data_IF_146599136347
#
_entry.id   IF_146599136347
#
_cell.length_a   1.000
_cell.length_b   1.000
_cell.length_c   1.000
_cell.angle_alpha   90.00
_cell.angle_beta   90.00
_cell.angle_gamma   90.00
#
_symmetry.space_group_name_H-M   'P 1'
#
loop_
_entity.id
_entity.type
_entity.pdbx_description
1 polymer ?
#
# COMPACT_ATOMS: atom_id res chain seq x y z
N UNK A 1 -5.60 13.86 16.55
CA UNK A 1 -7.05 13.05 16.56
C UNK A 1 -6.97 12.76 15.32
N UNK A 2 -7.09 13.64 14.23
CA UNK A 2 -7.46 13.41 12.61
C UNK A 2 -6.93 12.28 11.71
N UNK A 3 -5.46 12.35 12.13
CA UNK A 3 -4.65 11.34 11.86
C UNK A 3 -4.84 9.91 11.48
N UNK A 4 -4.95 9.73 13.09
CA UNK A 4 -5.76 8.63 13.51
C UNK A 4 -6.76 7.77 12.74
N UNK A 5 -8.09 8.73 12.56
CA UNK A 5 -9.28 7.99 12.40
C UNK A 5 -8.84 7.56 10.85
N UNK A 6 -8.05 8.63 10.00
CA UNK A 6 -7.88 8.00 8.67
C UNK A 6 -7.04 6.47 8.69
N UNK A 7 -6.24 6.41 9.68
CA UNK A 7 -5.34 4.99 9.61
C UNK A 7 -6.07 4.42 10.21
N UNK A 8 -7.17 4.09 10.95
CA UNK A 8 -8.12 3.33 11.17
C UNK A 8 -8.93 2.89 9.78
N UNK A 9 -9.50 3.87 9.16
CA UNK A 9 -10.46 3.91 8.18
C UNK A 9 -9.65 3.47 6.91
N UNK A 10 -8.72 3.36 6.92
CA UNK A 10 -7.62 2.52 5.93
C UNK A 10 -7.28 1.18 5.72
N UNK A 11 -7.01 1.05 6.93
CA UNK A 11 -6.46 -0.36 7.90
C UNK A 11 -7.67 -0.70 7.64
N UNK A 12 -9.22 -0.21 7.89
CA UNK A 12 -10.25 -1.56 7.42
C UNK A 12 -10.65 -1.78 6.21
N UNK A 13 -10.51 -0.73 5.60
CA UNK A 13 -10.30 -0.87 4.01
C UNK A 13 -9.46 -1.71 3.08
N UNK A 14 -8.16 -1.48 3.56
CA UNK A 14 -7.09 -2.52 3.27
C UNK A 14 -7.29 -4.21 4.13
N UNK A 15 -8.16 -4.73 4.52
CA UNK A 15 -8.55 -5.84 5.53
C UNK A 15 -10.18 -5.97 4.98
N UNK A 16 -10.56 -5.02 4.88
CA UNK A 16 -12.36 -5.69 4.08
C UNK A 16 -11.91 -5.78 2.52
N UNK A 17 -11.42 -5.23 1.98
CA UNK A 17 -11.36 -5.29 0.42
C UNK A 17 -10.30 -6.53 0.15
N UNK A 18 -9.33 -7.36 0.40
CA UNK A 18 -8.76 -8.01 0.54
C UNK A 18 -9.32 -9.46 0.31
N UNK A 19 -9.55 -9.39 2.06
CA UNK A 19 -10.91 -10.61 2.69
C UNK A 19 -11.83 -11.29 1.51
N UNK A 20 -12.63 -10.26 1.23
CA UNK A 20 -13.80 -10.22 0.39
C UNK A 20 -13.51 -10.63 -1.00
N UNK A 21 -11.98 -10.21 -1.83
CA UNK A 21 -11.15 -10.95 -3.00
C UNK A 21 -11.20 -11.99 -2.78
N UNK A 22 -10.64 -12.70 -1.54
CA UNK A 22 -10.10 -13.88 -1.44
C UNK A 22 -10.84 -14.76 -1.40
N UNK A 23 -12.77 -14.56 -1.01
CA UNK A 23 -13.87 -14.73 -1.15
C UNK A 23 -14.22 -15.10 -2.21
N UNK A 24 -14.03 -14.21 -3.33
CA UNK A 24 -14.00 -14.68 -5.20
C UNK A 24 -13.68 -15.64 -5.72
N UNK A 25 -11.96 -15.30 -4.92
CA UNK A 25 -11.21 -16.31 -6.04
C UNK A 25 -9.72 -16.45 -5.06
N UNK A 26 -9.66 -17.17 -4.57
CA UNK A 26 -8.09 -18.00 -3.75
C UNK A 26 -6.78 -16.94 -4.74
N UNK A 27 -6.51 -16.59 -5.59
CA UNK A 27 -5.49 -16.19 -6.46
C UNK A 27 -5.96 -14.41 -6.48
N UNK A 28 -6.91 -13.69 -6.15
CA UNK A 28 -7.16 -12.46 -6.62
C UNK A 28 -6.60 -11.59 -5.58
N UNK A 29 -6.33 -12.05 -4.34
CA UNK A 29 -5.44 -11.05 -3.84
C UNK A 29 -3.99 -11.06 -4.48
N UNK A 30 -3.55 -12.01 -4.65
CA UNK A 30 -1.97 -11.79 -5.19
C UNK A 30 -1.75 -11.50 -7.00
N UNK A 31 -2.46 -11.11 -7.65
CA UNK A 31 -2.97 -10.86 -9.02
C UNK A 31 -3.14 -9.41 -8.82
N UNK A 32 -4.51 -9.12 -7.55
CA UNK A 32 -4.78 -7.46 -8.28
C UNK A 32 -4.19 -6.93 -6.76
N UNK A 33 -3.55 -7.17 -5.57
CA UNK A 33 -3.01 -6.66 -4.51
C UNK A 33 -3.80 -5.59 -4.11
N UNK A 34 -4.81 -5.99 -3.94
CA UNK A 34 -5.67 -4.97 -2.89
C UNK A 34 -4.83 -4.64 -1.72
N UNK A 35 -4.28 -5.12 -1.67
CA UNK A 35 -4.32 -4.44 0.41
C UNK A 35 -3.19 -3.34 -0.05
N UNK A 36 -2.37 -3.54 -1.01
CA UNK A 36 -1.27 -2.36 -1.03
C UNK A 36 -2.01 -1.11 -2.07
N UNK A 37 -3.68 -1.30 -2.78
CA UNK A 37 -3.89 -0.24 -2.63
C UNK A 37 -4.14 0.92 -1.98
N UNK A 38 -4.86 0.59 -0.46
CA UNK A 38 -5.02 1.48 0.45
C UNK A 38 -4.34 2.40 1.13
N UNK A 39 -3.18 1.15 1.71
CA UNK A 39 -1.71 1.38 1.90
C UNK A 39 -1.02 3.00 1.16
N UNK A 40 -0.78 2.57 -0.56
CA UNK A 40 -0.37 3.41 -1.20
C UNK A 40 -1.23 4.82 -0.89
N UNK A 41 -2.60 4.74 -1.20
CA UNK A 41 -3.70 6.08 -0.75
C UNK A 41 -3.37 6.54 -0.31
N UNK A 42 -3.16 6.19 1.19
CA UNK A 42 -3.07 6.74 2.12
C UNK A 42 -1.86 7.88 2.59
N UNK A 43 -0.62 6.97 1.71
CA UNK A 43 1.05 7.96 2.24
C UNK A 43 0.45 9.06 0.65
N UNK A 44 -0.39 8.52 -0.16
CA UNK A 44 -0.47 10.03 -0.99
C UNK A 44 -1.05 11.09 -0.71
N UNK A 45 -2.32 10.78 0.14
CA UNK A 45 -3.19 11.72 0.49
C UNK A 45 -3.36 12.34 1.99
N UNK A 46 -2.23 11.51 3.10
CA UNK A 46 -2.25 12.44 3.82
C UNK A 46 -0.99 11.94 4.90
N UNK A 47 0.17 12.54 3.81
CA UNK A 47 1.35 12.14 3.74
C UNK A 47 2.37 10.76 4.45
N UNK A 48 3.61 11.00 4.64
CA UNK A 48 4.30 9.57 5.38
C UNK A 48 4.38 8.79 6.48
N UNK A 49 3.47 9.69 7.23
CA UNK A 49 3.60 9.18 8.75
C UNK A 49 2.13 8.31 8.23
N UNK A 50 0.98 8.85 7.81
CA UNK A 50 -0.33 8.11 7.29
C UNK A 50 -0.05 6.75 6.46
N UNK A 51 0.51 6.62 5.97
CA UNK A 51 1.47 5.90 4.44
C UNK A 51 1.68 4.56 5.36
N UNK A 52 3.04 5.18 6.56
CA UNK A 52 3.80 4.46 7.34
C UNK A 52 3.12 3.36 8.34
N UNK A 53 1.92 4.30 8.88
CA UNK A 53 1.24 3.34 9.75
C UNK A 53 -0.16 2.23 9.48
N UNK A 54 -0.85 3.10 8.27
CA UNK A 54 -1.29 1.47 7.60
C UNK A 54 -0.78 0.70 6.96
N UNK A 55 0.08 0.98 6.40
CA UNK A 55 1.09 0.04 5.85
C UNK A 55 1.60 -1.31 6.64
N UNK A 56 2.28 -0.48 7.80
CA UNK A 56 2.84 -1.79 9.02
C UNK A 56 1.40 -2.27 9.49
N UNK A 57 -0.10 -1.45 10.35
CA UNK A 57 -0.81 -2.20 10.95
C UNK A 57 -1.64 -2.84 10.07
N UNK A 58 -1.84 -2.59 8.76
CA UNK A 58 -2.65 -3.54 7.97
C UNK A 58 -2.24 -4.46 8.04
N UNK A 59 -1.01 -5.42 7.26
CA UNK A 59 -0.52 -7.07 7.63
C UNK A 59 -1.16 -7.38 8.59
N UNK A 60 -0.76 -6.99 9.82
CA UNK A 60 -1.14 -7.34 11.02
C UNK A 60 -2.41 -7.34 11.76
N UNK A 61 -3.32 -6.45 11.56
CA UNK A 61 -4.65 -6.61 11.35
C UNK A 61 -5.19 -7.68 10.58
N UNK A 62 -4.96 -7.86 9.62
CA UNK A 62 -5.53 -8.97 8.28
C UNK A 62 -4.98 -10.02 9.00
N UNK A 63 -3.74 -10.31 9.40
CA UNK A 63 -3.48 -11.72 9.81
C UNK A 63 -4.17 -12.20 10.86
N UNK A 64 -4.69 -11.26 12.48
CA UNK A 64 -4.88 -11.31 13.15
C UNK A 64 -6.49 -11.89 13.37
N UNK A 65 -6.88 -11.08 11.99
CA UNK A 65 -8.99 -11.52 11.72
C UNK A 65 -8.60 -12.97 10.37
N UNK A 66 -8.05 -13.28 9.83
CA UNK A 66 -8.34 -13.64 8.61
C UNK A 66 -7.17 -14.91 8.53
N UNK A 67 -5.90 -15.07 9.43
CA UNK A 67 -4.62 -15.63 9.27
C UNK A 67 -3.83 -15.69 8.10
N UNK A 68 -4.29 -14.25 7.46
CA UNK A 68 -3.78 -13.91 6.09
C UNK A 68 -2.71 -13.01 6.17
N UNK A 69 -1.83 -12.82 5.80
CA UNK A 69 -1.13 -13.32 5.03
C UNK A 69 -0.29 -14.72 6.15
N UNK A 70 0.03 -15.72 5.56
CA UNK A 70 0.66 -17.13 6.23
C UNK A 70 1.83 -16.49 6.96
N UNK A 71 1.83 -17.20 8.23
CA UNK A 71 3.12 -16.69 9.14
C UNK A 71 4.50 -16.68 7.97
N UNK A 72 4.41 -17.79 7.22
CA UNK A 72 6.00 -17.71 7.17
C UNK A 72 6.05 -16.73 5.93
N UNK A 73 4.88 -15.76 5.01
CA UNK A 73 5.20 -14.83 4.26
C UNK A 73 4.86 -13.80 4.36
N UNK A 74 4.45 -13.56 5.92
CA UNK A 74 4.08 -12.15 6.58
C UNK A 74 5.03 -11.27 7.20
N UNK A 75 6.29 -11.40 7.57
CA UNK A 75 7.42 -10.58 7.67
C UNK A 75 7.85 -10.11 6.07
N UNK A 76 7.94 -10.54 5.50
CA UNK A 76 8.27 -10.12 4.00
C UNK A 76 6.89 -8.88 3.88
N UNK A 77 5.37 -9.16 3.61
CA UNK A 77 4.82 -8.45 3.11
C UNK A 77 4.63 -7.39 4.24
N UNK A 78 4.95 -7.52 5.68
CA UNK A 78 4.64 -6.50 6.55
C UNK A 78 5.48 -5.39 6.25
N UNK A 79 7.22 -5.65 5.25
CA UNK A 79 8.09 -4.95 4.96
C UNK A 79 7.82 -4.47 3.95
N UNK A 80 7.52 -5.03 2.88
CA UNK A 80 6.97 -4.51 1.77
C UNK A 80 5.72 -3.53 1.76
N UNK A 81 4.37 -3.89 2.33
CA UNK A 81 3.93 -2.71 2.88
C UNK A 81 3.88 -1.77 3.65
N UNK A 82 4.86 -1.57 4.67
CA UNK A 82 5.36 -0.61 5.25
C UNK A 82 6.05 0.19 4.25
N UNK A 83 6.92 0.28 3.74
CA UNK A 83 7.83 0.83 2.62
C UNK A 83 7.49 1.27 1.04
N UNK A 84 5.95 0.38 0.80
CA UNK A 84 4.96 1.42 0.28
C UNK A 84 4.42 2.70 1.04
N UNK A 85 3.68 2.25 1.52
CA UNK A 85 2.81 3.56 2.30
C UNK A 85 3.92 4.51 2.80
N UNK A 86 4.98 4.43 3.33
CA UNK A 86 6.48 5.31 3.76
C UNK A 86 6.60 6.29 2.67
N UNK A 87 7.04 5.25 1.42
CA UNK A 87 7.72 5.86 -0.06
C UNK A 87 6.66 6.81 -0.81
N UNK A 88 5.94 6.09 -0.84
CA UNK A 88 4.42 6.60 -1.37
C UNK A 88 4.05 7.89 -0.85
N UNK A 89 4.28 8.20 0.48
CA UNK A 89 4.13 9.93 1.34
C UNK A 89 5.65 10.46 0.93
N UNK A 90 6.22 9.91 1.31
CA UNK A 90 7.51 11.00 1.05
C UNK A 90 7.66 10.96 -0.26
N UNK A 91 7.72 10.61 -1.22
CA UNK A 91 7.68 11.05 -2.53
C UNK A 91 7.03 12.54 -2.29
N UNK A 92 6.09 12.07 -2.12
CA UNK A 92 4.66 13.16 -2.61
C UNK A 92 4.90 14.24 -1.79
N UNK A 93 5.08 13.79 -0.60
CA UNK A 93 5.01 15.01 0.19
C UNK A 93 6.34 15.95 0.64
N UNK A 94 7.45 15.10 0.53
CA UNK A 94 8.94 15.97 0.99
C UNK A 94 9.73 16.21 -0.73
N UNK A 95 9.61 14.86 -1.16
CA UNK A 95 10.12 15.23 -2.58
C UNK A 95 8.92 15.83 -3.70
N UNK A 96 7.84 15.81 -3.31
CA UNK A 96 6.95 16.95 -4.44
C UNK A 96 7.07 16.73 -5.69
N UNK A 97 6.80 15.06 -5.19
CA UNK A 97 6.79 14.37 -7.06
C UNK A 97 5.42 14.44 -7.18
N UNK A 98 5.02 14.23 -8.62
CA UNK A 98 3.55 14.13 -9.19
C UNK A 98 3.09 12.81 -8.68
N UNK A 99 1.62 12.64 -8.31
CA UNK A 99 1.12 11.36 -7.83
C UNK A 99 1.26 10.43 -8.73
N UNK A 100 1.87 9.91 -10.56
CA UNK A 100 2.29 9.25 -10.93
C UNK A 100 3.55 8.59 -10.45
N UNK A 101 4.56 9.29 -10.58
CA UNK A 101 5.92 9.09 -10.04
C UNK A 101 6.07 8.63 -8.61
N UNK A 102 5.28 9.48 -7.94
CA UNK A 102 5.34 8.86 -6.34
C UNK A 102 4.68 7.41 -5.96
N UNK A 103 3.61 7.40 -6.81
CA UNK A 103 3.31 5.35 -7.27
C UNK A 103 4.23 4.66 -7.60
N UNK A 104 5.32 4.75 -8.64
CA UNK A 104 5.74 4.30 -9.60
C UNK A 104 7.13 3.56 -8.68
N UNK A 105 8.04 5.48 -7.75
CA UNK A 105 8.98 4.91 -7.11
C UNK A 105 8.70 4.19 -5.69
N UNK A 106 7.31 4.50 -5.43
CA UNK A 106 7.06 3.68 -4.08
C UNK A 106 6.98 2.01 -4.61
N UNK A 107 6.08 1.81 -5.90
CA UNK A 107 5.83 0.29 -6.57
C UNK A 107 7.65 -0.41 -6.39
N UNK A 108 8.49 0.49 -6.95
CA UNK A 108 9.96 -0.43 -6.66
C UNK A 108 10.39 -0.34 -5.68
N UNK A 109 10.43 0.69 -4.78
CA UNK A 109 10.88 0.76 -3.70
C UNK A 109 10.31 -0.32 -2.28
N UNK A 110 8.97 -0.81 -2.54
CA UNK A 110 8.78 -1.51 -1.78
C UNK A 110 9.14 -3.21 -2.03
N UNK A 111 9.14 -3.63 -3.31
CA UNK A 111 9.83 -4.76 -3.86
C UNK A 111 11.06 -4.60 -4.02
N UNK A 112 11.88 -4.01 -3.92
CA UNK A 112 13.34 -3.91 -3.29
C UNK A 112 13.21 -3.89 -1.56
N UNK A 113 12.34 -3.41 -0.69
CA UNK A 113 12.01 -3.66 0.48
C UNK A 113 11.91 -5.30 0.92
N UNK A 114 11.10 -5.75 0.06
CA UNK A 114 10.50 -7.25 -0.01
C UNK A 114 11.87 -7.98 -0.24
N UNK A 115 12.72 -7.36 -1.55
CA UNK A 115 13.78 -8.12 -1.29
C UNK A 115 15.02 -8.41 -0.44
N UNK A 116 14.79 -7.27 -0.15
CA UNK A 116 16.19 -6.98 1.09
C UNK A 116 15.43 -7.95 2.27
N UNK A 117 14.34 -8.09 2.74
CA UNK A 117 13.70 -8.56 3.72
C UNK A 117 13.95 -10.14 3.40
N UNK A 118 14.17 -10.59 1.97
CA UNK A 118 14.06 -11.94 2.07
C UNK A 118 15.35 -12.09 1.87
N UNK A 119 16.46 -11.88 1.87
CA UNK A 119 17.97 -11.66 2.01
C UNK A 119 18.07 -12.06 3.72
N UNK A 120 17.48 -10.68 4.20
CA UNK A 120 18.17 -11.07 5.74
C UNK A 120 17.24 -11.95 6.63
N UNK A 121 16.11 -12.39 6.26
CA UNK A 121 15.32 -12.99 7.50
C UNK A 121 14.97 -14.60 6.93
N UNK A 122 15.31 -15.24 5.36
CA UNK A 122 15.40 -16.07 5.12
C UNK A 122 16.68 -17.03 4.91
N UNK A 123 17.59 -16.17 4.88
CA UNK A 123 19.07 -16.30 5.11
C UNK A 123 19.27 -17.52 3.74
N UNK A 124 18.87 -17.26 2.68
CA UNK A 124 18.88 -18.22 1.30
C UNK A 124 18.56 -19.66 1.29
N UNK A 125 17.48 -19.64 2.00
CA UNK A 125 16.10 -20.67 1.69
C UNK A 125 15.52 -20.58 0.79
N UNK A 126 15.83 -19.18 0.12
CA UNK A 126 14.50 -18.82 -0.97
C UNK A 126 15.25 -17.58 -1.99
N UNK A 127 16.00 -18.07 -3.29
CA UNK A 127 15.95 -17.29 -3.98
C UNK A 127 15.65 -15.02 -4.02
N UNK A 128 15.80 -14.23 -3.76
CA UNK A 128 15.45 -13.30 -3.17
C UNK A 128 14.61 -12.57 -4.94
N UNK A 129 15.42 -12.70 -5.87
CA UNK A 129 15.53 -12.03 -7.53
C UNK A 129 14.28 -12.93 -8.02
N UNK A 130 14.24 -14.24 -7.95
CA UNK A 130 13.36 -15.47 -8.56
C UNK A 130 12.43 -15.08 -7.64
N UNK A 131 12.26 -14.82 -6.60
CA UNK A 131 10.55 -14.68 -5.54
C UNK A 131 10.39 -13.69 -5.81
N UNK A 132 10.69 -12.28 -5.41
CA UNK A 132 10.01 -11.22 -6.08
C UNK A 132 9.64 -10.98 -7.97
N UNK A 133 10.33 -11.41 -8.57
CA UNK A 133 10.18 -11.83 -9.76
C UNK A 133 8.61 -12.53 -10.60
N UNK A 134 9.09 -13.94 -9.47
CA UNK A 134 7.50 -14.45 -9.38
C UNK A 134 5.91 -13.62 -8.96
N UNK A 135 6.25 -13.00 -7.89
CA UNK A 135 5.24 -12.25 -7.29
C UNK A 135 4.77 -11.33 -8.04
N UNK A 136 6.46 -10.25 -8.47
CA UNK A 136 5.86 -9.37 -9.59
C UNK A 136 4.65 -9.49 -11.39
N UNK A 137 5.25 -10.77 -11.37
CA UNK A 137 4.46 -12.11 -12.98
C UNK A 137 3.35 -12.19 -12.19
N UNK A 138 3.35 -11.90 -11.53
CA UNK A 138 1.60 -12.83 -10.91
C UNK A 138 1.01 -11.57 -10.44
N UNK A 139 1.61 -9.95 -10.18
CA UNK A 139 1.14 -9.22 -9.51
C UNK A 139 0.66 -8.20 -10.46
N UNK A 140 1.15 -8.13 -11.82
CA UNK A 140 1.43 -7.19 -12.84
C UNK A 140 0.13 -6.09 -13.10
N UNK A 141 -1.23 -7.25 -13.08
CA UNK A 141 -2.34 -6.61 -13.40
C UNK A 141 -2.69 -5.91 -12.07
N UNK A 142 -2.58 -5.81 -10.77
CA UNK A 142 -2.85 -4.95 -9.66
C UNK A 142 -1.78 -3.84 -9.62
N UNK A 143 -0.77 -4.20 -10.24
CA UNK A 143 0.02 -2.79 -10.11
C UNK A 143 -0.02 -1.94 -10.85
N UNK A 144 -0.61 -2.68 -12.27
CA UNK A 144 -1.02 -1.21 -13.09
C UNK A 144 -2.10 -0.70 -12.67
N UNK A 145 -3.56 -1.34 -12.31
CA UNK A 145 -4.20 -0.78 -11.64
C UNK A 145 -3.98 0.16 -11.23
N UNK A 146 -2.93 0.13 -9.83
CA UNK A 146 -2.09 0.98 -9.00
C UNK A 146 -1.66 2.16 -9.78
N UNK A 147 -0.91 2.25 -10.89
CA UNK A 147 -0.48 2.74 -11.25
C UNK A 147 -1.68 3.80 -12.27
N UNK A 148 -2.33 3.43 -12.47
CA UNK A 148 -4.13 4.08 -13.36
C UNK A 148 -4.87 5.07 -12.53
N UNK A 149 -5.21 4.29 -11.63
CA UNK A 149 -6.48 4.36 -10.81
C UNK A 149 -6.14 5.20 -9.58
N UNK A 150 -5.07 5.14 -8.87
CA UNK A 150 -4.50 5.45 -7.80
C UNK A 150 -4.13 7.30 -8.11
N UNK A 151 -3.19 7.50 -9.03
CA UNK A 151 -3.11 9.32 -9.43
C UNK A 151 -4.55 9.71 -9.87
N UNK A 152 -5.90 9.40 -10.55
CA UNK A 152 -6.83 9.57 -10.49
C UNK A 152 -7.72 10.00 -9.25
N UNK A 153 -7.99 9.02 -8.40
CA UNK A 153 -8.16 8.93 -7.07
C UNK A 153 -8.10 10.40 -6.19
N UNK A 154 -6.54 10.21 -6.21
CA UNK A 154 -5.38 10.92 -5.31
C UNK A 154 -5.66 12.61 -5.77
N UNK A 155 -5.93 12.88 -6.96
CA UNK A 155 -5.81 14.12 -7.57
C UNK A 155 -7.58 14.56 -7.39
N UNK A 156 -8.24 13.74 -7.43
CA UNK A 156 -9.80 14.20 -7.47
C UNK A 156 -9.89 14.08 -5.64
N UNK A 157 -10.11 13.65 -5.09
CA UNK A 157 -9.77 14.04 -3.47
C UNK A 157 -9.05 15.15 -2.70
N UNK A 158 -7.85 15.04 -3.19
CA UNK A 158 -7.16 16.26 -2.67
C UNK A 158 -7.67 17.61 -3.55
N UNK A 159 -8.45 17.82 -4.27
CA UNK A 159 -9.39 18.75 -4.71
C UNK A 159 -10.69 19.02 -4.02
N UNK A 160 -11.28 17.88 -3.44
CA UNK A 160 -12.47 17.76 -2.58
C UNK A 160 -11.81 18.17 -1.57
N UNK A 161 -11.10 17.78 -0.89
CA UNK A 161 -10.19 17.98 0.81
C UNK A 161 -9.80 19.71 0.62
N UNK A 162 -9.11 19.83 -0.36
CA UNK A 162 -9.03 21.54 -0.43
C UNK A 162 -10.14 22.44 -0.26
N UNK A 163 -11.44 22.04 -0.98
CA UNK A 163 -12.66 22.79 -1.15
C UNK A 163 -13.16 22.78 0.55
N UNK A 164 -13.38 20.99 1.20
CA UNK A 164 -14.40 21.08 2.19
C UNK A 164 -12.94 22.00 3.72
N UNK A 165 -11.53 22.33 3.11
CA UNK A 165 -10.90 23.30 4.14
C UNK A 165 -11.11 24.95 3.86
N UNK A 166 -11.96 25.17 2.66
CA UNK A 166 -11.70 26.57 2.79
C UNK A 166 -13.68 26.98 2.90
N UNK A 167 -13.91 26.97 4.19
CA UNK A 167 -15.04 27.64 4.44
C UNK A 167 -15.64 28.62 3.91
N UNK A 168 -16.57 29.10 2.64
CA UNK A 168 -17.37 29.96 2.03
C UNK A 168 -16.82 31.16 2.76
N UNK A 169 -15.61 31.97 2.42
CA UNK A 169 -15.39 32.47 2.97
C UNK A 169 -15.95 34.49 1.88
N UNK A 170 -17.20 34.00 1.06
CA UNK A 170 -17.68 34.49 -0.15
C UNK A 170 -18.95 34.67 -0.32
N UNK A 171 -20.32 34.92 1.25
CA UNK A 171 -21.36 34.81 0.97
C UNK A 171 -21.83 36.43 1.74
#
# INVERSE_FOLDING_TARGET
MRLYLFVVFFVALDVAIPWFCHMIHPLAGPVFLPMFFFILLAGLLFGWRAGLMVGALTPLVSFSISGMPPLPVLPRVFIEATFYGLAAGLLREQCKLNVFWSVTGALVIGRAAAGLSILLIYQGAVDPLFTIWKAAKLGWPGMLIQLVILPFISINSARLLSKMGKPDAEQ
#
